data_IF_764172263588
#
_entry.id   IF_764172263588
#
_cell.length_a   1.000
_cell.length_b   1.000
_cell.length_c   1.000
_cell.angle_alpha   90.00
_cell.angle_beta   90.00
_cell.angle_gamma   90.00
#
_symmetry.space_group_name_H-M   'P 1'
#
loop_
_entity.id
_entity.type
_entity.pdbx_description
1 polymer ?
#
# COMPACT_ATOMS: atom_id res chain seq x y z
N UNK A 1 7.58 -16.50 -6.53
CA UNK A 1 7.55 -15.73 -5.14
C UNK A 1 9.23 -15.14 -5.15
N UNK A 2 9.31 -14.28 -4.87
CA UNK A 2 11.15 -13.60 -4.89
C UNK A 2 11.04 -13.61 -3.03
N UNK A 3 11.82 -14.81 -2.49
CA UNK A 3 11.89 -14.95 -1.48
C UNK A 3 12.71 -13.50 -1.07
N UNK A 4 12.49 -12.63 0.14
CA UNK A 4 13.52 -12.01 0.76
C UNK A 4 13.61 -12.52 2.18
N UNK A 5 15.22 -12.61 2.58
CA UNK A 5 15.64 -13.41 3.52
C UNK A 5 15.79 -12.13 4.45
N UNK A 6 14.80 -11.34 4.87
CA UNK A 6 14.75 -10.48 5.92
C UNK A 6 13.65 -11.19 7.59
N UNK A 7 14.56 -11.45 8.29
CA UNK A 7 13.15 -11.80 9.17
C UNK A 7 12.56 -10.43 9.75
N UNK A 8 11.60 -10.91 9.65
CA UNK A 8 10.29 -10.13 9.99
C UNK A 8 10.37 -8.72 10.90
N UNK A 9 11.02 -8.71 12.30
CA UNK A 9 11.74 -7.56 13.32
C UNK A 9 12.66 -6.83 12.86
N UNK A 10 12.96 -7.20 11.43
CA UNK A 10 13.86 -6.25 10.53
C UNK A 10 13.17 -5.57 9.55
N UNK A 11 12.04 -5.91 9.65
CA UNK A 11 11.19 -4.74 8.79
C UNK A 11 10.74 -3.81 9.23
N UNK A 12 10.48 -2.89 8.31
CA UNK A 12 10.14 -1.78 8.62
C UNK A 12 8.59 -1.63 9.41
N UNK A 13 7.83 -2.25 9.31
CA UNK A 13 6.61 -2.14 9.90
C UNK A 13 7.04 -2.50 11.33
N UNK A 14 7.65 -3.59 11.74
CA UNK A 14 8.29 -3.44 12.95
C UNK A 14 9.06 -2.45 13.77
N UNK A 15 10.17 -1.57 12.52
CA UNK A 15 10.57 -0.62 13.81
C UNK A 15 9.95 0.41 13.68
N UNK A 16 9.20 0.69 13.06
CA UNK A 16 7.74 2.30 13.06
C UNK A 16 6.74 1.91 14.18
N UNK A 17 6.72 0.39 14.61
CA UNK A 17 5.88 0.15 15.81
C UNK A 17 6.68 0.18 17.00
N UNK A 18 7.84 -0.21 17.04
CA UNK A 18 9.31 0.22 18.25
C UNK A 18 9.20 1.40 18.21
N UNK A 19 9.48 2.39 17.15
CA UNK A 19 9.36 3.54 17.64
C UNK A 19 8.42 4.53 18.18
N UNK A 20 7.51 4.23 17.64
CA UNK A 20 6.16 4.48 17.52
C UNK A 20 5.91 4.13 19.50
N UNK A 21 5.91 2.99 19.81
CA UNK A 21 5.59 2.60 21.34
C UNK A 21 7.00 3.57 21.97
N UNK A 22 8.09 3.33 21.49
CA UNK A 22 8.90 4.19 22.41
C UNK A 22 8.60 5.37 22.78
N UNK A 23 8.54 6.49 22.06
CA UNK A 23 7.19 7.72 22.04
C UNK A 23 6.78 7.46 23.16
N UNK A 24 5.71 6.89 22.77
CA UNK A 24 4.14 6.63 24.16
C UNK A 24 4.88 6.54 25.32
N UNK A 25 5.56 5.54 25.34
CA UNK A 25 6.37 5.47 27.00
C UNK A 25 6.84 6.84 27.32
N UNK A 26 7.41 7.27 26.67
CA UNK A 26 8.00 8.45 26.93
C UNK A 26 7.42 9.70 27.26
N UNK A 27 6.27 9.80 26.71
CA UNK A 27 5.03 10.57 27.12
C UNK A 27 4.31 10.64 28.23
N UNK A 28 4.12 8.73 28.22
CA UNK A 28 3.29 8.49 29.57
C UNK A 28 3.85 8.69 30.64
N UNK A 29 5.57 8.82 30.58
CA UNK A 29 6.24 8.94 31.85
C UNK A 29 6.21 10.27 32.18
N UNK A 30 6.39 11.12 31.17
CA UNK A 30 6.93 12.82 31.39
C UNK A 30 5.34 13.54 31.67
N UNK A 31 3.96 12.64 31.57
CA UNK A 31 2.82 13.52 32.09
C UNK A 31 2.46 14.59 30.99
N UNK A 32 3.12 14.21 29.55
CA UNK A 32 2.78 15.24 28.40
C UNK A 32 1.52 14.53 27.48
N UNK A 33 1.54 15.94 27.17
CA UNK A 33 0.26 15.70 26.31
C UNK A 33 1.29 15.50 24.36
N UNK A 34 0.74 14.44 23.57
CA UNK A 34 1.44 14.57 22.08
C UNK A 34 0.76 14.35 20.62
N UNK A 35 1.43 14.61 19.85
CA UNK A 35 1.03 14.39 18.53
C UNK A 35 1.88 13.37 17.68
N UNK A 36 1.40 11.86 17.77
CA UNK A 36 2.35 11.10 17.33
C UNK A 36 2.14 10.65 15.97
N UNK A 37 2.49 10.89 14.87
CA UNK A 37 2.27 10.19 13.38
C UNK A 37 3.12 9.21 13.18
N UNK A 38 2.10 7.85 13.13
CA UNK A 38 2.92 6.50 12.61
C UNK A 38 2.39 6.23 11.35
N UNK A 39 3.36 6.77 10.64
CA UNK A 39 3.17 6.65 9.01
C UNK A 39 3.78 4.81 8.33
N UNK A 40 3.03 4.06 8.04
CA UNK A 40 3.54 2.95 7.70
C UNK A 40 3.59 3.06 6.01
N UNK A 41 4.82 2.38 5.56
CA UNK A 41 4.57 2.67 3.73
C UNK A 41 4.23 1.56 3.51
N UNK A 42 4.15 0.16 4.10
CA UNK A 42 2.81 -0.74 3.36
C UNK A 42 1.57 -0.18 3.50
N UNK A 43 0.89 -0.86 1.96
CA UNK A 43 1.06 -1.93 1.49
C UNK A 43 2.33 -1.09 0.11
N UNK A 44 2.70 -0.04 -0.15
CA UNK A 44 3.50 0.33 -1.09
C UNK A 44 4.26 -0.70 -2.14
N UNK A 45 4.51 -0.41 -3.16
CA UNK A 45 5.57 -1.17 -3.92
C UNK A 45 6.89 -0.72 -3.96
N UNK A 46 7.57 -2.33 -3.91
CA UNK A 46 7.38 -3.60 -4.41
C UNK A 46 6.82 -4.45 -3.95
N UNK A 47 5.76 -5.03 -4.20
CA UNK A 47 5.42 -6.20 -3.07
C UNK A 47 6.03 -7.34 -2.99
N UNK A 48 6.44 -7.19 -1.25
CA UNK A 48 7.59 -8.16 -0.79
C UNK A 48 7.09 -7.82 0.83
N UNK A 49 6.59 -8.81 1.12
CA UNK A 49 6.75 -9.44 3.43
C UNK A 49 7.25 -10.80 3.36
N UNK A 50 7.65 -10.25 4.52
CA UNK A 50 8.58 -11.62 5.22
C UNK A 50 7.17 -12.68 5.47
N UNK A 51 7.96 -14.13 5.27
CA UNK A 51 7.24 -15.31 6.05
C UNK A 51 6.66 -14.50 7.17
N UNK A 52 5.76 -15.00 7.85
CA UNK A 52 4.86 -16.68 7.05
C UNK A 52 3.37 -15.31 6.29
N UNK A 53 3.55 -14.18 5.53
CA UNK A 53 2.62 -12.86 5.58
C UNK A 53 2.51 -13.21 4.28
N UNK A 54 3.83 -13.78 3.58
CA UNK A 54 3.98 -13.83 1.96
C UNK A 54 3.49 -15.21 1.23
N UNK A 55 2.41 -16.08 2.01
CA UNK A 55 2.05 -17.05 1.45
C UNK A 55 0.43 -17.15 2.28
N UNK A 56 -0.22 -16.81 3.43
CA UNK A 56 -1.32 -16.66 3.57
C UNK A 56 -2.29 -16.43 2.99
N UNK A 57 -2.12 -16.10 1.76
CA UNK A 57 -3.30 -15.55 0.87
C UNK A 57 -3.41 -16.61 -0.52
N UNK A 58 -4.15 -16.94 -0.43
CA UNK A 58 -4.04 -18.24 -2.04
C UNK A 58 -4.28 -16.94 -3.90
N UNK A 59 -3.19 -17.19 -4.34
CA UNK A 59 -3.22 -16.70 -5.39
C UNK A 59 -4.56 -16.74 -6.54
N UNK A 60 -5.06 -18.12 -6.30
CA UNK A 60 -6.13 -18.91 -7.29
C UNK A 60 -7.34 -18.12 -6.50
N UNK A 61 -7.47 -17.92 -5.10
CA UNK A 61 -8.74 -17.27 -4.56
C UNK A 61 -8.88 -15.57 -4.76
N UNK A 62 -8.06 -15.18 -4.99
CA UNK A 62 -8.07 -13.49 -5.16
C UNK A 62 -8.51 -12.68 -6.11
N UNK A 63 -9.67 -12.19 -6.48
CA UNK A 63 -10.32 -11.46 -7.24
C UNK A 63 -9.24 -10.81 -8.15
N UNK A 64 -9.16 -11.10 -9.95
CA UNK A 64 -8.63 -10.30 -10.37
C UNK A 64 -9.65 -9.66 -11.57
N UNK A 65 -9.40 -8.13 -11.22
CA UNK A 65 -10.32 -7.48 -12.42
C UNK A 65 -9.80 -7.49 -13.80
N UNK A 66 -9.91 -7.26 -14.43
CA UNK A 66 -10.10 -7.17 -16.19
C UNK A 66 -10.74 -5.87 -16.74
N UNK A 67 -10.18 -5.17 -17.69
CA UNK A 67 -10.67 -4.53 -19.12
C UNK A 67 -11.88 -4.54 -19.25
N UNK A 68 -12.95 -3.67 -19.50
CA UNK A 68 -14.30 -4.17 -20.87
C UNK A 68 -13.53 -3.86 -22.12
N UNK A 69 -13.61 -4.25 -23.31
CA UNK A 69 -13.28 -4.32 -24.30
C UNK A 69 -13.92 -2.67 -24.90
N UNK A 70 -13.27 -1.69 -25.21
CA UNK A 70 -13.40 -0.35 -25.80
C UNK A 70 -14.13 0.69 -24.29
N UNK A 71 -13.86 0.19 -23.28
CA UNK A 71 -13.76 0.90 -22.35
C UNK A 71 -13.58 2.38 -22.27
N UNK A 72 -12.28 2.68 -22.70
CA UNK A 72 -11.41 3.88 -22.46
C UNK A 72 -11.77 4.48 -23.49
N UNK A 73 -12.65 4.14 -24.70
CA UNK A 73 -13.12 5.29 -25.67
C UNK A 73 -13.24 6.28 -25.93
N UNK A 74 -14.04 6.45 -24.43
CA UNK A 74 -15.11 8.22 -24.39
C UNK A 74 -13.60 8.98 -23.12
N UNK A 75 -12.97 8.13 -22.57
CA UNK A 75 -12.17 8.80 -21.34
C UNK A 75 -11.22 9.33 -22.35
N UNK A 76 -10.63 10.42 -21.37
CA UNK A 76 -10.03 11.00 -21.67
C UNK A 76 -8.29 10.42 -22.40
N UNK A 77 -7.59 10.28 -23.60
CA UNK A 77 -6.37 9.96 -24.16
C UNK A 77 -5.73 9.44 -22.97
N UNK A 78 -4.91 9.67 -22.14
CA UNK A 78 -3.85 8.76 -21.35
C UNK A 78 -4.70 7.50 -20.20
N UNK A 79 -6.15 7.17 -20.55
CA UNK A 79 -6.70 5.97 -20.16
C UNK A 79 -6.23 5.12 -21.35
N UNK A 80 -6.36 5.69 -23.17
CA UNK A 80 -6.40 4.26 -23.56
C UNK A 80 -4.11 4.08 -23.87
N UNK A 81 -3.47 5.29 -23.35
CA UNK A 81 -2.34 5.32 -23.49
C UNK A 81 -2.18 3.72 -22.74
N UNK A 82 -2.62 3.41 -21.03
CA UNK A 82 -2.43 2.45 -20.08
C UNK A 82 -2.76 1.21 -20.98
N UNK A 83 -3.60 0.97 -21.77
CA UNK A 83 -3.64 0.07 -22.38
C UNK A 83 -2.62 -0.49 -23.54
N UNK A 84 -1.46 0.19 -24.08
CA UNK A 84 -0.61 0.12 -24.76
C UNK A 84 0.36 -0.70 -24.46
N UNK A 85 1.59 -1.21 -25.03
CA UNK A 85 2.28 -2.33 -24.60
C UNK A 85 4.20 -0.98 -24.15
N UNK A 86 4.13 -0.01 -24.85
CA UNK A 86 4.87 0.66 -24.77
C UNK A 86 4.27 2.35 -24.65
N UNK A 87 3.61 2.50 -23.80
CA UNK A 87 3.05 4.04 -24.10
C UNK A 87 3.98 5.25 -23.92
N UNK A 88 3.53 6.25 -24.62
CA UNK A 88 4.29 7.58 -24.69
C UNK A 88 3.12 8.27 -23.95
N UNK A 89 4.01 8.39 -22.50
CA UNK A 89 3.19 9.62 -21.50
C UNK A 89 4.43 10.55 -21.49
N UNK A 90 5.14 10.82 -22.17
CA UNK A 90 5.94 12.18 -22.21
C UNK A 90 5.04 13.68 -21.73
N UNK A 91 4.11 13.86 -22.36
CA UNK A 91 3.06 15.07 -22.30
C UNK A 91 2.44 14.85 -20.41
N UNK A 92 2.68 13.91 -20.32
CA UNK A 92 2.57 13.90 -18.42
C UNK A 92 3.30 13.95 -17.58
N UNK A 93 4.98 13.46 -18.01
CA UNK A 93 6.04 14.25 -17.21
C UNK A 93 6.20 15.59 -16.24
N UNK A 94 6.65 15.22 -15.34
CA UNK A 94 6.88 17.17 -14.61
C UNK A 94 8.46 17.88 -15.48
N UNK A 95 8.79 18.63 -15.10
CA UNK A 95 9.99 18.85 -15.76
C UNK A 95 11.31 18.59 -14.85
N UNK A 96 12.14 17.17 -15.74
CA UNK A 96 13.00 16.49 -15.17
C UNK A 96 12.62 15.00 -15.23
N UNK A 97 11.46 14.93 -15.99
CA UNK A 97 11.30 13.62 -16.54
C UNK A 97 10.76 12.69 -15.51
N UNK A 98 9.99 13.01 -14.61
CA UNK A 98 8.90 12.48 -12.95
C UNK A 98 7.77 12.16 -13.74
N UNK A 99 7.29 11.08 -13.43
CA UNK A 99 5.81 10.59 -14.01
C UNK A 99 4.91 10.68 -12.57
N UNK A 100 3.63 11.05 -12.46
CA UNK A 100 3.04 10.36 -11.98
C UNK A 100 2.87 8.53 -12.15
N UNK A 101 2.72 7.79 -10.79
CA UNK A 101 3.42 6.52 -10.28
C UNK A 101 1.89 5.72 -11.36
N UNK A 102 0.76 5.94 -12.07
CA UNK A 102 0.05 5.02 -12.52
C UNK A 102 0.56 5.73 -14.26
N UNK A 103 1.39 6.55 -14.80
CA UNK A 103 1.57 6.81 -15.94
C UNK A 103 2.58 5.85 -16.81
N UNK A 104 2.31 4.83 -16.83
CA UNK A 104 3.29 3.65 -17.60
C UNK A 104 2.27 2.80 -18.01
N UNK A 105 2.77 1.60 -18.85
CA UNK A 105 1.59 0.27 -19.07
C UNK A 105 1.01 -0.35 -17.99
N UNK A 106 0.00 -0.48 -18.51
CA UNK A 106 -0.89 -1.09 -17.34
C UNK A 106 -1.09 -2.74 -17.75
N UNK A 107 -1.01 -3.07 -18.76
CA UNK A 107 -1.00 -4.78 -19.43
C UNK A 107 -0.47 -5.60 -18.41
N UNK A 108 -0.48 -6.35 -17.98
CA UNK A 108 -0.34 -7.61 -17.34
C UNK A 108 -0.76 -8.88 -17.17
N UNK A 109 -0.03 -9.86 -17.14
CA UNK A 109 -0.70 -11.39 -17.00
C UNK A 109 -1.73 -11.50 -15.56
N UNK A 110 -2.36 -12.36 -15.84
CA UNK A 110 -3.62 -12.37 -14.95
C UNK A 110 -3.08 -12.95 -13.67
N UNK A 111 -2.35 -13.70 -13.58
CA UNK A 111 -1.80 -14.15 -13.21
C UNK A 111 -0.43 -14.22 -12.08
N UNK A 112 0.28 -13.15 -12.84
CA UNK A 112 1.42 -11.91 -12.14
C UNK A 112 0.58 -11.12 -11.24
N UNK A 113 -0.74 -10.43 -11.89
CA UNK A 113 -1.13 -9.67 -11.15
C UNK A 113 -2.12 -10.16 -9.85
N UNK A 114 -2.71 -11.70 -9.91
CA UNK A 114 -2.85 -12.26 -8.93
C UNK A 114 -2.03 -12.68 -7.46
N UNK A 115 -0.88 -12.53 -8.27
CA UNK A 115 0.47 -12.82 -7.01
C UNK A 115 0.58 -11.46 -6.14
N UNK A 116 0.53 -10.20 -6.67
CA UNK A 116 1.12 -9.25 -6.22
C UNK A 116 -0.09 -8.91 -5.47
N UNK A 117 -1.23 -8.83 -5.96
CA UNK A 117 -2.49 -8.61 -5.40
C UNK A 117 -2.90 -10.06 -3.97
N UNK A 118 -2.19 -10.72 -3.78
CA UNK A 118 -2.26 -11.82 -2.90
C UNK A 118 -0.96 -11.42 -1.79
N UNK A 119 0.12 -10.51 -2.05
CA UNK A 119 1.48 -10.33 -2.08
C UNK A 119 0.60 -8.62 -0.92
N UNK A 120 0.12 -7.89 -1.57
CA UNK A 120 0.12 -7.06 -1.28
C UNK A 120 -1.29 -7.31 0.31
N UNK A 121 -1.76 -8.34 0.12
CA UNK A 121 -3.38 -8.44 1.25
C UNK A 121 -2.25 -9.26 2.13
N UNK A 122 -1.13 -9.91 2.24
CA UNK A 122 0.11 -9.80 3.25
C UNK A 122 0.25 -9.09 3.56
N UNK A 123 0.86 -8.13 2.99
CA UNK A 123 1.80 -6.64 3.41
C UNK A 123 0.61 -6.07 4.29
N UNK A 124 -0.62 -6.02 4.14
CA UNK A 124 -1.86 -4.96 4.86
C UNK A 124 -2.17 -6.08 6.10
N UNK A 125 -1.97 -7.18 6.23
CA UNK A 125 -2.00 -8.09 7.22
C UNK A 125 -0.95 -8.07 8.40
N UNK A 126 0.54 -7.82 7.81
CA UNK A 126 1.60 -7.95 8.38
C UNK A 126 1.52 -6.27 9.22
N UNK A 127 1.21 -5.49 7.98
CA UNK A 127 1.31 -4.20 8.90
C UNK A 127 0.02 -3.58 10.03
N UNK A 128 -1.25 -4.30 9.88
CA UNK A 128 -1.88 -4.71 10.70
C UNK A 128 -2.08 -5.36 12.23
N UNK A 129 -0.43 -6.30 12.36
CA UNK A 129 -0.22 -6.65 13.27
C UNK A 129 0.21 -5.41 14.43
N UNK A 130 1.24 -4.73 13.04
CA UNK A 130 1.94 -3.56 13.83
C UNK A 130 1.35 -2.85 14.26
N UNK A 131 0.02 -2.20 13.83
CA UNK A 131 -0.81 -1.12 14.34
C UNK A 131 -1.39 -1.35 15.41
N UNK A 132 -1.57 -2.85 15.44
CA UNK A 132 -2.50 -3.37 16.73
C UNK A 132 -1.85 -3.44 17.91
N UNK A 133 0.25 -3.47 17.79
CA UNK A 133 1.02 -3.75 18.70
C UNK A 133 0.76 -2.15 19.59
N UNK A 134 0.67 -0.58 18.53
CA UNK A 134 0.92 0.63 19.19
C UNK A 134 -0.42 0.90 19.40
N UNK A 135 -1.56 0.19 19.36
CA UNK A 135 -3.14 0.33 19.87
C UNK A 135 -2.60 -0.47 21.65
N UNK A 136 -2.38 -1.48 21.63
CA UNK A 136 -1.81 -2.33 22.74
C UNK A 136 -1.17 -1.64 23.63
N UNK A 137 -0.05 -0.98 22.81
CA UNK A 137 0.84 -0.27 24.18
C UNK A 137 -0.04 1.04 24.91
N UNK A 138 -0.71 1.66 23.61
CA UNK A 138 -1.26 2.80 24.29
C UNK A 138 -2.69 2.62 25.56
N UNK A 139 -3.13 1.37 25.32
CA UNK A 139 -4.14 0.87 26.53
C UNK A 139 -2.86 0.35 27.71
N UNK A 140 -2.21 -0.42 27.18
CA UNK A 140 -1.11 -0.63 28.55
C UNK A 140 -0.85 0.44 29.18
N UNK A 141 -0.55 1.73 28.47
CA UNK A 141 -0.47 2.53 29.32
C UNK A 141 -1.09 3.26 30.11
N UNK A 142 -2.22 3.30 30.05
CA UNK A 142 -3.39 3.71 30.30
C UNK A 142 -4.10 5.22 29.70
N UNK A 143 -3.75 5.75 28.12
CA UNK A 143 -3.76 6.97 27.33
C UNK A 143 -4.38 6.51 26.83
N UNK A 144 -5.41 5.38 26.33
CA UNK A 144 -6.32 4.72 25.49
C UNK A 144 -7.69 5.92 25.54
N UNK A 145 -8.53 6.40 26.48
CA UNK A 145 -9.27 7.00 26.96
C UNK A 145 -9.27 8.66 27.20
N UNK A 146 -7.70 9.07 27.03
CA UNK A 146 -7.79 10.49 26.38
C UNK A 146 -7.00 10.93 25.17
N UNK A 147 -6.59 9.52 24.35
CA UNK A 147 -5.80 9.82 22.92
C UNK A 147 -7.15 9.47 21.83
N UNK A 148 -7.28 10.98 20.82
CA UNK A 148 -7.69 10.73 19.51
C UNK A 148 -7.22 10.09 18.66
N UNK A 149 -7.48 8.74 18.39
CA UNK A 149 -6.45 7.93 17.00
C UNK A 149 -7.50 8.39 15.87
N UNK A 150 -6.38 8.46 15.15
CA UNK A 150 -7.08 8.94 13.21
C UNK A 150 -6.50 7.78 12.56
N UNK A 151 -7.48 6.83 11.60
CA UNK A 151 -6.39 6.06 10.78
C UNK A 151 -6.94 6.50 9.36
N UNK A 152 -6.49 6.53 8.29
CA UNK A 152 -6.38 7.08 7.01
C UNK A 152 -5.41 6.52 6.02
N UNK A 153 -5.40 6.86 5.05
CA UNK A 153 -4.25 6.31 4.08
C UNK A 153 -3.93 7.90 2.91
N UNK A 154 -3.26 7.67 2.30
CA UNK A 154 -3.16 9.06 1.63
C UNK A 154 -3.83 8.87 0.02
N UNK A 155 -4.25 7.33 -0.55
CA UNK A 155 -4.27 7.30 -1.41
C UNK A 155 -4.97 5.52 -1.74
N UNK A 156 -5.83 5.09 -2.52
CA UNK A 156 -5.92 3.57 -3.31
C UNK A 156 -4.80 3.59 -3.68
N UNK A 157 -5.08 2.30 -4.10
CA UNK A 157 -4.53 1.12 -5.15
C UNK A 157 -5.19 0.71 -6.27
N UNK A 158 -4.93 0.38 -7.82
CA UNK A 158 -5.50 -0.19 -8.54
C UNK A 158 -5.06 -1.55 -8.83
N UNK A 159 -5.36 -2.32 -8.89
CA UNK A 159 -5.24 -3.63 -9.33
C UNK A 159 -5.78 -3.84 -10.54
N UNK A 160 -6.12 -3.65 -11.59
CA UNK A 160 -7.23 -4.13 -12.84
C UNK A 160 -8.22 -3.88 -12.72
N UNK A 161 -8.44 -2.87 -11.62
CA UNK A 161 -10.41 -2.36 -11.52
C UNK A 161 -10.25 -1.56 -12.83
N UNK A 162 -11.11 -1.49 -13.87
CA UNK A 162 -10.72 -0.94 -15.60
C UNK A 162 -9.76 -0.89 -16.13
N UNK A 163 -9.16 -2.11 -16.04
CA UNK A 163 -8.00 -1.82 -16.38
C UNK A 163 -6.61 -1.35 -16.01
N UNK A 164 -7.03 -0.68 -14.97
CA UNK A 164 -5.92 0.62 -14.44
C UNK A 164 -5.06 -0.46 -13.20
N UNK A 165 -4.26 0.65 -13.52
CA UNK A 165 -2.77 -0.30 -11.75
C UNK A 165 -2.54 0.90 -11.70
N UNK A 166 -1.98 0.66 -10.19
CA UNK A 166 -1.26 2.15 -9.60
C UNK A 166 -2.18 3.38 -9.20
N UNK A 167 -1.80 4.10 -9.09
CA UNK A 167 -3.00 5.39 -8.79
C UNK A 167 -2.07 6.61 -9.96
N UNK A 168 -3.74 6.96 -9.86
CA UNK A 168 -2.89 8.54 -10.68
C UNK A 168 -3.11 8.66 -12.09
N UNK A 169 -3.21 9.84 -13.00
CA UNK A 169 -4.41 10.73 -12.75
C UNK A 169 -5.56 10.02 -13.75
N UNK A 170 -5.76 8.74 -12.99
CA UNK A 170 -7.14 7.99 -13.65
C UNK A 170 -8.50 8.05 -12.04
N UNK A 171 -8.93 9.16 -12.32
CA UNK A 171 -10.73 9.02 -11.82
C UNK A 171 -11.21 8.61 -12.42
N UNK A 172 -11.96 7.63 -12.01
CA UNK A 172 -13.03 6.65 -12.51
C UNK A 172 -14.30 6.34 -11.52
N UNK A 173 -15.71 6.84 -12.29
CA UNK A 173 -16.66 6.24 -11.65
C UNK A 173 -17.59 5.43 -12.42
#
# INVERSE_FOLDING_TARGET
MRKRLIPERYHYNAWIAERSTALLEQYADNDEPFFLWSSFFDPHPKYLVPEPWDTIYDTASVTVPEVTPDEHDVNPPHFRLTQQADPDFTPWLEEGGNGLHGCHCHLHERDELARDIACYYGMVSCMDKYIGLILDRLEALGLAENTLVVFTSDHGHFFGQHGLIAKGPFHYE
#
